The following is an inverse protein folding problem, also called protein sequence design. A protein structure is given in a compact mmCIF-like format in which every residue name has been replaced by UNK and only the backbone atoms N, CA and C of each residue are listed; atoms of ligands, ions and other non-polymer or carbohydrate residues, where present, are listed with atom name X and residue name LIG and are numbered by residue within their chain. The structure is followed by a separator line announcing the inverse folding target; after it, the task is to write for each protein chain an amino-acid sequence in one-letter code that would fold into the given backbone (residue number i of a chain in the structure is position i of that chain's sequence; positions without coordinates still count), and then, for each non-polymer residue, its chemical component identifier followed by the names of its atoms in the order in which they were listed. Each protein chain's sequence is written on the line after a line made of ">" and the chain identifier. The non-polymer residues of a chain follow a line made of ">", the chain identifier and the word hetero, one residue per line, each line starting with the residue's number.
data_IF_522965011049
#
_entry.id   IF_522965011049
#
_cell.length_a   1.000
_cell.length_b   1.000
_cell.length_c   1.000
_cell.angle_alpha   90.00
_cell.angle_beta   90.00
_cell.angle_gamma   90.00
#
_symmetry.space_group_name_H-M   'P 1'
#
loop_
_entity.id
_entity.type
_entity.pdbx_description
1 polymer ?
#
# COMPACT_ATOMS: atom_id res chain seq x y z
N UNK A 1 -22.35 -4.50 4.01
CA UNK A 1 -22.68 -6.10 4.08
C UNK A 1 -21.55 -6.14 5.69
N UNK A 2 -21.15 -7.19 6.30
CA UNK A 2 -20.36 -7.93 7.07
C UNK A 2 -19.05 -7.94 6.42
N UNK A 3 -17.88 -7.81 6.86
CA UNK A 3 -16.43 -8.08 5.83
C UNK A 3 -16.72 -10.15 6.32
N UNK A 4 -16.26 -10.43 5.05
CA UNK A 4 -16.05 -11.58 4.37
C UNK A 4 -14.54 -12.17 5.65
N UNK A 5 -15.12 -13.18 6.36
CA UNK A 5 -14.29 -13.78 7.57
C UNK A 5 -12.55 -14.22 7.08
N UNK A 6 -12.45 -14.87 5.53
CA UNK A 6 -11.31 -14.81 5.26
C UNK A 6 -11.38 -14.90 4.03
N UNK A 7 -9.84 -14.79 3.57
CA UNK A 7 -10.08 -14.45 1.91
C UNK A 7 -8.43 -15.09 1.40
N UNK A 8 -8.33 -15.24 0.31
CA UNK A 8 -7.05 -16.21 -0.44
C UNK A 8 -5.86 -15.93 0.15
N UNK A 9 -4.99 -16.26 0.64
CA UNK A 9 -3.98 -15.76 1.41
C UNK A 9 -2.36 -15.03 0.46
N UNK A 10 -2.52 -15.89 -1.29
CA UNK A 10 -2.20 -15.35 -2.27
C UNK A 10 -3.03 -15.26 -3.68
N UNK A 11 -2.49 -14.51 -4.24
CA UNK A 11 -3.30 -13.96 -5.61
C UNK A 11 -2.30 -13.57 -6.38
N UNK A 12 -2.70 -14.24 -7.97
CA UNK A 12 -2.07 -13.48 -9.42
C UNK A 12 -1.29 -11.93 -8.86
N UNK A 13 -0.17 -11.86 -9.12
CA UNK A 13 0.42 -10.74 -9.09
C UNK A 13 0.12 -9.64 -10.47
N UNK A 14 -0.38 -10.47 -11.18
CA UNK A 14 -0.19 -10.01 -12.45
C UNK A 14 -1.92 -9.38 -12.52
N UNK A 15 -2.14 -8.22 -12.81
CA UNK A 15 -3.45 -7.13 -12.56
C UNK A 15 -4.26 -7.94 -13.62
N UNK A 16 -4.35 -8.29 -15.11
CA UNK A 16 -5.63 -8.93 -15.26
C UNK A 16 -6.13 -10.21 -14.82
N UNK A 17 -5.09 -11.12 -14.30
CA UNK A 17 -5.42 -12.43 -13.47
C UNK A 17 -5.85 -11.83 -12.03
N UNK A 18 -5.82 -11.18 -11.71
CA UNK A 18 -6.15 -10.89 -10.57
C UNK A 18 -7.71 -10.75 -10.46
N UNK A 19 -8.00 -9.64 -11.43
CA UNK A 19 -9.37 -8.93 -11.77
C UNK A 19 -10.63 -9.83 -12.33
N UNK A 20 -9.79 -11.07 -13.02
CA UNK A 20 -10.20 -12.04 -13.83
C UNK A 20 -11.21 -13.03 -12.69
N UNK A 21 -10.06 -12.77 -11.14
CA UNK A 21 -10.69 -14.05 -10.09
C UNK A 21 -11.37 -13.13 -9.20
N UNK A 22 -11.31 -11.72 -9.02
CA UNK A 22 -11.58 -10.92 -7.85
C UNK A 22 -13.32 -10.53 -8.64
N UNK A 23 -14.06 -10.27 -7.41
CA UNK A 23 -15.22 -10.18 -7.69
C UNK A 23 -15.40 -9.06 -7.36
N UNK A 24 -14.95 -7.77 -7.60
CA UNK A 24 -15.03 -6.22 -7.27
C UNK A 24 -16.45 -5.30 -7.49
N UNK A 25 -17.16 -4.91 -6.31
CA UNK A 25 -18.04 -4.07 -6.25
C UNK A 25 -17.97 -2.87 -6.02
N UNK A 26 -17.79 -2.01 -6.56
CA UNK A 26 -18.00 -0.02 -5.46
C UNK A 26 -18.81 -0.21 -4.79
N UNK A 27 -19.55 -1.26 -4.14
CA UNK A 27 -20.16 -0.59 -2.85
C UNK A 27 -19.73 0.19 -2.01
N UNK A 28 -21.04 1.63 -1.45
CA UNK A 28 -20.37 2.45 -0.47
C UNK A 28 -20.13 1.47 0.99
N UNK A 29 -19.17 1.49 1.49
CA UNK A 29 -18.44 1.19 2.70
C UNK A 29 -18.52 2.75 3.59
N UNK A 30 -19.44 3.08 4.74
CA UNK A 30 -18.83 3.64 5.62
C UNK A 30 -17.86 3.44 6.30
N UNK A 31 -17.20 5.10 6.40
CA UNK A 31 -15.83 4.89 7.03
C UNK A 31 -15.69 4.26 8.42
N UNK A 32 -16.48 4.35 8.83
CA UNK A 32 -17.28 3.99 10.48
C UNK A 32 -16.73 2.61 10.72
N UNK A 33 -17.40 1.71 9.24
CA UNK A 33 -16.83 0.32 9.15
C UNK A 33 -15.85 0.10 9.10
N UNK A 34 -14.97 0.96 8.71
CA UNK A 34 -13.87 -0.02 8.37
C UNK A 34 -12.57 0.36 9.38
N UNK A 35 -12.97 1.36 9.77
CA UNK A 35 -12.26 1.84 11.00
C UNK A 35 -12.48 0.97 12.23
N UNK A 36 -13.91 -0.11 12.18
CA UNK A 36 -13.93 -0.68 13.29
C UNK A 36 -13.13 -2.20 13.30
N UNK A 37 -11.81 -2.30 13.07
CA UNK A 37 -11.01 -3.04 12.83
C UNK A 37 -10.16 -2.84 13.88
N UNK A 38 -10.08 -3.31 14.98
CA UNK A 38 -9.23 -3.31 16.34
C UNK A 38 -7.87 -3.02 15.65
N UNK A 39 -7.35 -1.68 16.13
CA UNK A 39 -5.64 -1.95 15.91
C UNK A 39 -5.28 -2.19 17.60
N UNK A 40 -4.26 -2.40 17.78
CA UNK A 40 -3.66 -3.04 18.65
C UNK A 40 -2.22 -2.07 19.28
N UNK A 41 -1.59 -2.40 20.22
CA UNK A 41 -0.33 -1.45 20.84
C UNK A 41 0.93 -1.34 19.78
N UNK A 42 0.82 -3.05 19.00
CA UNK A 42 1.88 -3.06 18.32
C UNK A 42 1.87 -2.07 16.97
N UNK A 43 0.02 -1.90 16.37
CA UNK A 43 -0.20 -1.43 15.74
C UNK A 43 0.21 0.03 15.86
N UNK A 44 -0.07 0.81 17.23
CA UNK A 44 0.55 2.10 17.56
C UNK A 44 1.93 2.15 17.24
N UNK A 45 2.65 1.54 17.97
CA UNK A 45 4.35 1.89 17.62
C UNK A 45 4.76 1.47 16.59
N UNK A 46 3.68 1.22 15.46
CA UNK A 46 4.45 1.28 13.55
C UNK A 46 3.76 2.39 13.15
N UNK A 47 2.19 2.84 13.99
CA UNK A 47 1.95 4.24 13.89
C UNK A 47 2.88 5.40 13.50
N UNK A 48 3.27 5.31 14.87
CA UNK A 48 4.24 6.60 15.77
C UNK A 48 5.48 6.50 15.33
N UNK A 49 5.88 5.16 14.51
CA UNK A 49 7.14 5.44 14.06
C UNK A 49 7.50 6.36 12.61
N UNK A 50 5.82 5.36 12.01
CA UNK A 50 6.45 6.25 10.17
C UNK A 50 5.62 7.31 10.52
N UNK A 51 4.60 7.94 11.53
CA UNK A 51 4.32 9.75 11.76
C UNK A 51 5.58 10.25 11.72
N UNK A 52 6.81 10.00 12.66
CA UNK A 52 7.68 10.35 12.94
C UNK A 52 9.18 10.79 11.94
N UNK A 53 8.58 9.55 11.08
CA UNK A 53 10.38 9.39 10.01
C UNK A 53 9.66 9.87 8.45
N UNK A 54 8.56 9.78 8.42
CA UNK A 54 7.72 10.21 6.71
C UNK A 54 7.29 11.16 6.71
N UNK A 55 6.96 12.58 5.63
CA UNK A 55 6.68 13.70 5.47
C UNK A 55 5.25 13.50 5.86
N UNK A 56 4.67 14.80 6.11
CA UNK A 56 3.09 14.61 7.10
C UNK A 56 1.78 13.87 5.59
N UNK A 57 2.67 14.95 4.66
CA UNK A 57 1.29 14.34 3.47
C UNK A 57 1.22 12.73 2.88
N UNK A 58 2.44 12.28 3.03
CA UNK A 58 3.42 11.13 2.55
C UNK A 58 2.63 9.88 3.79
N UNK A 59 2.55 10.46 5.08
CA UNK A 59 2.54 9.79 6.52
C UNK A 59 0.64 9.72 6.06
N UNK A 60 0.05 10.78 5.92
CA UNK A 60 -1.52 11.05 5.38
C UNK A 60 -2.12 9.93 4.19
N UNK A 61 -1.02 9.76 3.10
CA UNK A 61 -0.96 8.80 2.37
C UNK A 61 -0.67 7.03 2.62
N UNK A 62 -0.17 6.35 3.43
CA UNK A 62 -0.06 5.75 4.12
C UNK A 62 -1.59 4.73 4.65
N UNK A 63 -1.72 5.78 5.49
CA UNK A 63 -3.10 5.88 6.13
C UNK A 63 -4.54 5.63 5.11
N UNK A 64 -4.86 6.78 4.46
CA UNK A 64 -5.62 6.53 2.82
C UNK A 64 -5.28 5.19 1.99
N UNK A 65 -4.17 4.29 2.26
CA UNK A 65 -4.02 3.16 1.69
C UNK A 65 -4.37 2.13 2.11
N UNK A 66 -4.24 2.14 3.68
CA UNK A 66 -4.61 1.19 4.40
C UNK A 66 -6.38 0.64 4.42
N UNK A 67 -6.88 1.80 4.59
CA UNK A 67 -8.65 1.94 3.86
C UNK A 67 -9.17 1.99 3.06
N UNK A 68 -8.09 2.09 1.93
CA UNK A 68 -8.68 2.11 0.49
C UNK A 68 -8.72 0.58 0.28
N UNK A 69 -7.46 -0.24 1.30
CA UNK A 69 -7.27 -1.59 0.86
C UNK A 69 -7.92 -2.47 2.12
N UNK A 70 -8.80 -1.78 2.82
CA UNK A 70 -9.92 -2.74 3.41
C UNK A 70 -11.19 -2.16 3.07
N UNK A 71 -11.83 -1.33 2.30
CA UNK A 71 -12.93 -0.89 1.08
C UNK A 71 -12.57 -2.13 -0.12
N UNK A 72 -11.55 -1.94 -0.24
CA UNK A 72 -11.27 -3.68 -1.71
C UNK A 72 -11.14 -4.91 -0.83
N UNK A 73 -11.05 -5.59 0.24
CA UNK A 73 -11.08 -6.52 0.84
C UNK A 73 -12.66 -6.25 1.38
N UNK A 74 -13.44 -5.44 1.60
CA UNK A 74 -15.03 -5.44 1.85
C UNK A 74 -15.75 -5.56 0.90
N UNK A 75 -15.05 -5.51 -0.56
CA UNK A 75 -15.70 -5.05 -1.85
C UNK A 75 -15.79 -6.14 -2.68
N UNK A 76 -14.82 -7.64 -2.71
CA UNK A 76 -15.18 -8.30 -3.59
C UNK A 76 -13.45 -9.02 -4.01
N UNK A 77 -12.53 -8.89 -2.54
CA UNK A 77 -11.55 -9.92 -2.90
C UNK A 77 -11.67 -11.18 -3.28
N UNK A 78 -10.15 -11.55 -3.54
CA UNK A 78 -10.70 -13.26 -3.83
C UNK A 78 -10.65 -13.97 -2.64
N UNK A 79 -11.47 -14.98 -2.21
CA UNK A 79 -11.63 -15.61 -1.17
C UNK A 79 -12.25 -17.39 -1.88
N UNK A 80 -12.61 -18.41 -1.09
CA UNK A 80 -12.02 -20.07 -1.33
C UNK A 80 -11.71 -19.87 -2.83
N UNK A 81 -10.50 -19.80 -3.10
CA UNK A 81 -10.23 -20.18 -4.49
C UNK A 81 -9.77 -21.83 -4.51
N UNK A 82 -9.94 -22.58 -5.34
CA UNK A 82 -9.40 -24.14 -5.55
C UNK A 82 -8.28 -23.94 -4.99
N UNK A 83 -7.72 -24.75 -4.29
CA UNK A 83 -6.38 -25.14 -3.76
C UNK A 83 -5.36 -24.06 -3.14
N UNK A 84 -5.95 -22.36 -2.77
CA UNK A 84 -5.16 -21.27 -2.73
C UNK A 84 -5.70 -21.88 -0.77
N UNK A 85 -4.65 -21.14 -0.11
CA UNK A 85 -4.55 -21.41 1.25
C UNK A 85 -5.40 -20.05 1.76
N UNK A 86 -6.34 -20.14 2.71
CA UNK A 86 -7.05 -19.14 3.33
C UNK A 86 -6.16 -18.16 4.48
N UNK A 87 -6.37 -16.89 4.53
CA UNK A 87 -5.88 -15.98 5.37
C UNK A 87 -7.67 -15.25 6.47
N UNK A 88 -6.92 -15.25 7.85
CA UNK A 88 -8.52 -14.40 8.52
C UNK A 88 -8.56 -13.34 8.07
N UNK A 89 -9.80 -12.68 8.35
CA UNK A 89 -9.49 -10.77 8.01
C UNK A 89 -8.68 -10.22 9.39
N UNK A 90 -8.91 -10.98 10.57
CA UNK A 90 -7.54 -10.63 11.45
C UNK A 90 -6.57 -10.48 11.77
N UNK A 91 -5.93 -11.67 10.56
CA UNK A 91 -4.91 -11.86 10.34
C UNK A 91 -3.90 -10.48 9.24
N UNK A 92 -5.00 -10.92 8.26
CA UNK A 92 -4.93 -9.95 7.01
C UNK A 92 -4.84 -8.73 7.36
N UNK A 93 -5.86 -8.05 8.06
CA UNK A 93 -5.69 -6.44 8.19
C UNK A 93 -4.80 -6.20 9.35
N UNK A 94 -4.51 -7.32 9.87
CA UNK A 94 -2.92 -7.10 11.17
C UNK A 94 -2.05 -6.45 9.83
N UNK A 95 -1.50 -7.61 9.55
CA UNK A 95 -0.04 -7.42 8.29
C UNK A 95 -0.49 -6.10 7.11
N UNK A 96 -1.62 -5.92 6.84
CA UNK A 96 -1.78 -4.80 5.90
C UNK A 96 -1.80 -3.65 6.89
N UNK A 97 -2.16 -3.51 7.77
CA UNK A 97 -1.81 -2.53 8.86
C UNK A 97 -0.15 -1.89 8.71
N UNK A 98 0.76 -2.60 9.23
CA UNK A 98 2.11 -2.61 9.37
C UNK A 98 2.57 -2.74 7.81
N UNK A 99 1.67 -3.24 6.88
CA UNK A 99 2.58 -2.91 5.72
C UNK A 99 2.05 -1.43 4.92
N UNK A 100 0.92 -0.63 4.93
CA UNK A 100 0.74 0.15 4.50
C UNK A 100 1.52 1.30 5.53
N UNK A 101 0.91 1.72 6.81
CA UNK A 101 1.75 2.20 7.34
C UNK A 101 3.35 2.41 7.48
N UNK A 102 4.24 1.58 7.06
CA UNK A 102 5.21 1.40 7.09
C UNK A 102 5.83 1.47 5.32
N UNK A 103 5.12 1.08 4.41
CA UNK A 103 5.98 1.40 3.08
C UNK A 103 6.59 1.94 2.38
N UNK A 104 6.58 3.41 2.99
CA UNK A 104 7.21 4.59 2.74
C UNK A 104 7.75 5.26 3.40
N UNK A 105 8.69 4.28 4.48
CA UNK A 105 9.76 4.50 4.93
C UNK A 105 10.80 5.42 4.51
N UNK A 106 11.02 4.86 3.12
CA UNK A 106 12.23 5.11 2.38
C UNK A 106 12.03 6.10 1.89
N UNK A 107 10.58 7.11 2.00
CA UNK A 107 10.88 8.80 1.70
C UNK A 107 11.36 9.67 3.07
N UNK A 108 11.69 9.28 3.87
CA UNK A 108 12.07 9.63 5.07
C UNK A 108 12.82 10.97 4.53
N UNK A 109 12.85 12.15 5.51
CA UNK A 109 13.73 13.41 5.32
C UNK A 109 14.35 13.67 6.67
N UNK A 110 14.06 12.60 7.80
CA UNK A 110 14.77 13.01 8.72
C UNK A 110 16.23 12.71 8.91
N UNK A 111 16.66 12.95 9.82
CA UNK A 111 18.21 12.90 9.87
C UNK A 111 18.50 11.05 10.37
N UNK A 112 17.19 10.64 11.02
CA UNK A 112 17.14 9.34 11.98
C UNK A 112 16.90 8.39 10.59
N UNK A 113 15.95 8.59 9.70
CA UNK A 113 16.18 7.86 8.56
C UNK A 113 16.93 7.77 7.91
N UNK A 114 17.55 9.09 6.94
CA UNK A 114 18.29 9.67 5.98
C UNK A 114 19.83 9.12 6.36
N UNK A 115 20.79 8.78 7.94
CA UNK A 115 21.47 8.21 8.36
C UNK A 115 21.64 6.40 8.29
N UNK A 116 20.40 5.47 7.96
CA UNK A 116 20.48 4.35 8.05
C UNK A 116 21.27 4.07 6.74
N UNK A 117 22.03 3.10 6.64
CA UNK A 117 23.16 2.34 5.79
C UNK A 117 22.55 2.15 4.72
N UNK A 118 20.92 2.10 4.20
CA UNK A 118 20.41 1.43 3.58
C UNK A 118 19.30 2.64 2.91
N UNK A 119 19.95 3.60 3.08
CA UNK A 119 19.33 4.91 2.39
C UNK A 119 19.92 5.10 0.91
N UNK A 120 21.19 4.19 0.20
CA UNK A 120 21.47 4.42 -0.84
C UNK A 120 20.84 3.60 -1.44
N UNK A 121 19.69 2.72 -0.96
CA UNK A 121 19.36 1.53 -1.81
C UNK A 121 18.05 2.28 -2.57
N UNK A 122 17.16 1.97 -3.48
CA UNK A 122 15.76 2.29 -3.50
C UNK A 122 14.92 2.44 -2.40
N UNK A 123 13.92 3.22 -2.24
CA UNK A 123 13.38 3.78 -1.11
C UNK A 123 12.78 2.59 -0.29
N UNK A 124 12.23 1.25 -1.55
CA UNK A 124 11.26 0.24 -0.77
C UNK A 124 11.78 -0.60 -0.28
N UNK A 125 13.52 -0.65 -0.51
CA UNK A 125 14.29 -1.56 0.20
C UNK A 125 15.11 -0.84 1.36
N UNK A 126 15.07 0.65 1.14
CA UNK A 126 15.28 1.41 2.38
C UNK A 126 14.49 1.59 3.38
N UNK A 127 13.03 1.49 3.10
CA UNK A 127 11.89 1.52 4.17
C UNK A 127 11.89 0.04 4.63
N UNK A 128 11.69 -1.20 3.59
CA UNK A 128 11.62 -2.51 3.75
C UNK A 128 12.24 -2.86 5.12
N UNK A 129 13.53 -2.50 5.10
CA UNK A 129 14.65 -2.46 6.35
C UNK A 129 14.78 -2.18 7.08
N UNK A 130 14.27 -0.79 7.29
CA UNK A 130 14.11 0.02 8.46
C UNK A 130 12.54 -0.42 8.90
N UNK A 131 11.56 -0.91 8.00
CA UNK A 131 10.32 -1.91 8.86
C UNK A 131 10.69 -3.30 9.26
N UNK A 132 11.65 -3.90 8.74
CA UNK A 132 12.06 -5.33 9.46
C UNK A 132 12.65 -5.04 10.26
N UNK A 133 14.02 -4.05 10.36
CA UNK A 133 14.12 -3.80 12.39
C UNK A 133 12.74 -3.32 13.04
N UNK A 134 12.27 -2.34 12.65
CA UNK A 134 10.99 -1.81 13.42
C UNK A 134 10.50 -2.60 13.98
N UNK A 135 9.79 -3.65 13.20
CA UNK A 135 9.07 -4.88 13.79
C UNK A 135 9.43 -5.76 14.19
N UNK A 136 10.90 -6.30 14.15
CA UNK A 136 11.54 -7.02 15.12
C UNK A 136 11.35 -6.35 16.62
N UNK A 137 11.87 -5.40 16.80
CA UNK A 137 11.74 -4.87 18.33
C UNK A 137 10.06 -4.56 18.61
N UNK A 138 9.97 -4.20 18.17
CA UNK A 138 8.28 -3.63 18.30
C UNK A 138 7.03 -3.91 18.21
N UNK A 139 7.19 -5.32 17.52
CA UNK A 139 6.20 -6.06 17.36
C UNK A 139 6.58 -8.00 17.64
N UNK A 140 6.53 -7.63 19.07
CA UNK A 140 7.06 -9.30 18.83
C UNK A 140 6.06 -10.56 18.83
N UNK A 141 4.62 -9.49 18.82
CA UNK A 141 3.35 -11.11 18.35
C UNK A 141 3.28 -11.30 16.91
N UNK A 142 4.18 -10.84 16.33
CA UNK A 142 4.01 -10.86 14.62
C UNK A 142 5.44 -12.41 14.39
N UNK A 143 5.39 -13.36 13.95
CA UNK A 143 6.19 -14.34 13.68
C UNK A 143 6.99 -14.35 12.51
N UNK A 144 7.96 -14.85 12.47
CA UNK A 144 8.97 -14.80 10.71
C UNK A 144 7.94 -14.55 9.89
N UNK A 145 7.08 -15.30 9.63
CA UNK A 145 6.67 -15.82 8.10
C UNK A 145 5.26 -14.30 7.92
N UNK A 146 4.76 -14.47 9.32
CA UNK A 146 4.11 -12.48 9.30
C UNK A 146 5.34 -11.19 8.80
N UNK A 147 5.84 -11.09 9.60
CA UNK A 147 7.32 -10.09 9.37
C UNK A 147 7.99 -10.17 7.50
N UNK A 148 7.96 -11.96 7.48
CA UNK A 148 8.30 -11.38 6.17
C UNK A 148 7.57 -11.42 4.94
N UNK A 149 6.27 -11.37 4.98
CA UNK A 149 5.34 -11.37 4.13
C UNK A 149 5.14 -9.32 4.35
N UNK A 150 4.76 -9.05 5.45
CA UNK A 150 5.05 -7.58 5.90
C UNK A 150 5.80 -6.60 4.90
N UNK A 151 7.44 -7.28 5.22
CA UNK A 151 8.66 -6.33 4.77
C UNK A 151 8.78 -6.91 2.99
N UNK A 152 8.30 -8.15 2.52
CA UNK A 152 8.49 -8.55 1.47
C UNK A 152 7.07 -7.63 0.45
N UNK A 153 6.14 -7.05 0.93
CA UNK A 153 5.06 -6.19 0.66
C UNK A 153 5.80 -5.01 0.55
N UNK A 154 6.37 -4.70 1.30
CA UNK A 154 7.13 -3.39 1.65
C UNK A 154 7.87 -3.10 0.03
N UNK A 155 8.59 -4.22 0.48
CA UNK A 155 9.86 -4.20 -1.18
C UNK A 155 9.45 -3.87 -2.51
N UNK A 156 8.17 -4.54 -2.63
CA UNK A 156 7.78 -4.84 -3.95
C UNK A 156 7.00 -4.01 -4.42
N UNK A 157 5.89 -3.31 -3.44
CA UNK A 157 4.51 -2.64 -3.82
C UNK A 157 4.75 -1.68 -4.91
N UNK A 158 5.99 -0.64 -5.41
CA UNK A 158 5.92 -0.68 -6.21
C UNK A 158 6.11 -1.38 -7.64
N UNK A 159 6.22 -2.30 -7.37
CA UNK A 159 6.78 -3.44 -9.03
C UNK A 159 5.50 -3.64 -9.50
N UNK A 160 5.78 -3.58 -10.73
CA UNK A 160 4.41 -4.68 -11.79
C UNK A 160 5.15 -5.68 -12.10
N UNK A 161 4.49 -6.93 -11.86
CA UNK A 161 5.04 -8.37 -12.89
C UNK A 161 3.70 -8.93 -13.41
N UNK A 162 4.53 -9.51 -14.47
CA UNK A 162 3.37 -9.87 -15.46
C UNK A 162 2.75 -11.13 -15.39
N UNK A 163 3.31 -11.81 -14.38
CA UNK A 163 3.15 -13.18 -14.12
C UNK A 163 3.76 -13.88 -12.67
N UNK A 164 3.13 -14.57 -12.00
CA UNK A 164 3.44 -15.39 -10.81
C UNK A 164 2.50 -15.17 -9.70
N UNK A 165 3.02 -15.09 -8.34
CA UNK A 165 1.95 -14.81 -7.20
C UNK A 165 2.55 -13.69 -6.10
N UNK A 166 1.57 -12.95 -5.41
CA UNK A 166 1.72 -11.98 -4.70
C UNK A 166 1.15 -12.50 -3.14
N UNK A 167 1.30 -12.34 -1.89
CA UNK A 167 0.33 -12.16 -0.99
C UNK A 167 -0.67 -11.68 -1.20
N UNK A 168 -1.52 -11.61 -0.64
CA UNK A 168 -2.66 -10.84 -0.61
C UNK A 168 -2.47 -9.60 -0.03
N UNK A 169 -1.30 -9.36 1.01
CA UNK A 169 -1.17 -8.30 1.81
C UNK A 169 -0.29 -7.31 0.58
N UNK A 170 0.81 -8.00 -0.10
CA UNK A 170 1.24 -7.46 -1.10
C UNK A 170 0.62 -6.99 -2.39
N UNK A 171 -0.42 -7.36 -2.97
CA UNK A 171 -1.19 -6.87 -3.73
C UNK A 171 -2.08 -5.81 -3.17
N UNK A 172 -2.37 -5.85 -1.73
CA UNK A 172 -3.44 -4.84 -1.66
C UNK A 172 -2.50 -3.57 -1.48
N UNK A 173 -1.14 -3.42 -0.56
CA UNK A 173 -0.46 -2.22 -0.96
C UNK A 173 -0.09 -1.58 -1.94
N UNK A 174 -0.34 -2.70 -3.11
CA UNK A 174 0.42 -2.30 -4.60
C UNK A 174 -0.96 -1.24 -5.11
N UNK A 175 -2.29 -2.58 -4.91
CA UNK A 175 -3.29 -1.34 -5.77
C UNK A 175 -3.54 -0.16 -5.05
N UNK A 176 -3.37 -0.06 -3.80
CA UNK A 176 -3.92 0.70 -2.69
C UNK A 176 -2.99 2.28 -2.73
N UNK A 177 -1.69 2.18 -2.90
CA UNK A 177 -0.81 3.33 -3.04
C UNK A 177 -0.55 3.69 -4.60
N UNK A 178 -0.72 2.70 -5.55
CA UNK A 178 -0.94 2.77 -6.65
C UNK A 178 -2.55 3.82 -7.26
N UNK A 179 -3.21 3.40 -6.44
CA UNK A 179 -4.69 4.03 -6.50
C UNK A 179 -4.16 5.46 -6.31
N UNK A 180 -4.46 5.80 -4.78
CA UNK A 180 -4.03 6.64 -4.26
C UNK A 180 -3.04 7.79 -5.04
N UNK A 181 -2.32 7.57 -5.67
CA UNK A 181 -1.16 8.00 -6.31
C UNK A 181 -1.98 9.06 -7.49
N UNK A 182 -2.53 7.87 -8.05
CA UNK A 182 -2.76 7.50 -9.66
C UNK A 182 -4.29 8.00 -9.95
N UNK A 183 -4.76 7.87 -9.47
CA UNK A 183 -6.60 7.99 -9.24
C UNK A 183 -7.55 7.14 -10.12
N UNK A 184 -8.87 7.51 -10.22
CA UNK A 184 -9.76 6.39 -11.00
C UNK A 184 -9.50 6.62 -12.56
N UNK A 185 -8.31 7.51 -12.88
CA UNK A 185 -8.03 7.58 -14.58
C UNK A 185 -6.84 6.99 -15.01
N UNK A 186 -6.25 6.61 -13.93
CA UNK A 186 -4.75 5.86 -14.05
C UNK A 186 -4.23 5.18 -15.14
N UNK A 187 -5.39 4.43 -15.74
CA UNK A 187 -5.19 3.71 -17.37
C UNK A 187 -6.21 4.18 -18.47
N UNK A 188 -7.05 5.50 -18.13
CA UNK A 188 -7.44 5.99 -19.03
C UNK A 188 -8.88 5.93 -18.14
N UNK A 189 -9.74 7.18 -18.75
CA UNK A 189 -10.81 7.67 -18.26
C UNK A 189 -11.87 6.29 -17.66
N UNK A 190 -12.42 6.71 -16.13
CA UNK A 190 -12.72 5.85 -15.58
C UNK A 190 -12.34 3.96 -15.56
N UNK A 191 -10.93 4.13 -15.48
CA UNK A 191 -10.56 2.38 -15.88
C UNK A 191 -10.49 2.03 -14.61
N UNK A 192 -10.66 2.09 -13.20
CA UNK A 192 -10.57 2.20 -11.70
C UNK A 192 -11.53 2.72 -11.35
N UNK A 193 -12.97 2.73 -11.74
CA UNK A 193 -14.21 3.10 -10.67
C UNK A 193 -14.46 1.58 -10.49
N UNK A 194 -14.27 0.77 -10.85
CA UNK A 194 -14.93 -0.39 -9.83
C UNK A 194 -13.85 -0.51 -8.67
N UNK A 195 -12.62 0.20 -8.81
CA UNK A 195 -12.07 -0.80 -7.07
C UNK A 195 -12.42 0.15 -5.82
N UNK A 196 -13.03 1.36 -5.83
CA UNK A 196 -13.53 1.90 -4.53
C UNK A 196 -14.42 2.94 -5.08
N UNK A 197 -15.38 2.45 -3.88
CA UNK A 197 -16.86 3.61 -3.82
C UNK A 197 -16.49 4.98 -4.32
N UNK A 198 -16.50 6.08 -4.79
CA UNK A 198 -16.20 7.64 -4.59
C UNK A 198 -16.39 7.83 -3.14
N UNK A 199 -18.12 7.36 -2.54
CA UNK A 199 -18.82 8.24 -1.28
C UNK A 199 -17.16 7.79 -0.45
N UNK A 200 -17.26 6.45 -0.13
CA UNK A 200 -15.87 6.10 1.17
C UNK A 200 -15.17 6.11 0.63
N UNK A 201 -14.04 6.77 -0.48
CA UNK A 201 -13.24 7.54 -1.01
C UNK A 201 -13.19 8.72 -0.31
N UNK A 202 -14.01 9.56 -0.42
CA UNK A 202 -14.32 11.01 0.12
C UNK A 202 -14.53 11.07 1.55
N UNK A 203 -15.10 9.96 2.15
CA UNK A 203 -15.11 10.31 3.90
C UNK A 203 -13.89 9.71 4.20
N UNK A 204 -13.09 9.02 3.60
CA UNK A 204 -11.13 8.54 3.81
C UNK A 204 -10.50 9.53 3.71
N UNK A 205 -10.63 10.71 2.72
CA UNK A 205 -10.00 12.34 2.28
C UNK A 205 -10.24 13.21 3.27
N UNK A 206 -12.14 12.66 3.87
CA UNK A 206 -11.89 13.63 4.86
C UNK A 206 -11.54 13.74 6.22
N UNK A 207 -10.91 12.72 6.82
CA UNK A 207 -10.32 12.22 7.78
C UNK A 207 -8.70 12.09 7.70
N UNK A 208 -8.38 12.00 6.21
CA UNK A 208 -7.10 11.91 6.24
C UNK A 208 -6.43 12.92 4.58
N UNK A 209 -6.64 13.88 4.76
CA UNK A 209 -6.74 14.72 3.49
C UNK A 209 -5.41 14.63 2.54
N UNK A 210 -5.72 14.75 1.51
CA UNK A 210 -4.48 14.83 0.36
C UNK A 210 -3.76 15.81 0.71
N UNK A 211 -3.89 17.17 0.80
CA UNK A 211 -3.27 18.10 1.11
C UNK A 211 -2.11 18.77 -0.33
N UNK A 212 -0.54 18.72 -0.05
CA UNK A 212 0.38 19.03 -0.67
C UNK A 212 0.73 17.23 -1.34
N UNK A 213 0.08 16.62 -0.89
CA UNK A 213 0.85 15.29 -1.53
C UNK A 213 1.08 14.86 -2.98
N UNK A 214 0.58 15.42 -3.65
CA UNK A 214 1.04 15.02 -5.06
C UNK A 214 2.08 15.83 -5.23
N UNK A 215 2.39 16.99 -5.03
CA UNK A 215 3.56 18.07 -5.22
C UNK A 215 4.66 17.06 -4.24
N UNK A 216 4.46 16.60 -2.89
CA UNK A 216 5.92 16.18 -2.55
C UNK A 216 5.71 14.84 -2.61
N UNK A 217 5.28 13.97 -3.45
CA UNK A 217 5.13 12.75 -3.92
C UNK A 217 6.24 12.61 -5.31
N UNK A 218 5.90 13.78 -5.96
CA UNK A 218 6.62 14.01 -7.30
C UNK A 218 7.78 14.80 -6.92
N UNK A 219 8.24 15.69 -5.89
CA UNK A 219 10.04 15.54 -5.52
C UNK A 219 10.39 14.60 -4.89
N UNK A 220 9.78 14.00 -4.22
CA UNK A 220 10.23 12.93 -3.67
C UNK A 220 10.79 11.75 -4.85
N UNK A 221 10.02 11.31 -5.44
CA UNK A 221 10.17 10.32 -7.00
C UNK A 221 11.42 10.91 -7.62
N UNK A 222 10.79 12.02 -8.16
CA UNK A 222 12.09 12.43 -8.94
C UNK A 222 13.35 12.59 -8.19
N UNK A 223 13.59 12.96 -7.08
CA UNK A 223 14.76 12.79 -6.17
C UNK A 223 15.02 11.27 -5.97
N UNK A 224 14.48 10.63 -5.80
CA UNK A 224 14.94 9.06 -5.98
C UNK A 224 14.94 8.95 -7.43
N UNK A 225 14.60 9.44 -8.91
CA UNK A 225 15.46 8.94 -9.94
C UNK A 225 16.19 9.48 -10.05
N UNK A 226 16.88 10.63 -9.87
CA UNK A 226 18.02 11.39 -10.05
C UNK A 226 19.48 10.92 -8.75
N UNK A 227 18.90 10.76 -7.56
CA UNK A 227 19.68 10.02 -6.73
C UNK A 227 20.57 8.80 -7.14
N UNK A 228 19.37 7.95 -7.39
CA UNK A 228 19.72 6.92 -7.50
C UNK A 228 18.97 6.34 -9.14
N UNK A 229 19.80 6.12 -10.26
CA UNK A 229 19.09 6.05 -11.62
C UNK A 229 18.54 4.40 -11.43
N UNK A 230 19.26 3.65 -10.70
CA UNK A 230 18.98 2.20 -10.52
C UNK A 230 17.99 1.92 -9.39
N UNK A 231 17.09 2.92 -9.37
CA UNK A 231 15.67 2.71 -8.08
C UNK A 231 15.28 1.32 -8.73
N UNK A 232 14.15 0.96 -7.84
CA UNK A 232 13.30 -0.11 -8.38
C UNK A 232 12.05 0.39 -9.43
N UNK A 233 11.63 1.95 -8.97
CA UNK A 233 10.53 2.97 -9.86
C UNK A 233 11.43 3.14 -11.24
N UNK A 234 12.31 2.83 -11.71
CA UNK A 234 13.18 2.87 -12.88
C UNK A 234 12.79 1.74 -13.76
N UNK A 235 12.04 0.60 -13.21
CA UNK A 235 11.77 -0.25 -13.81
C UNK A 235 10.34 -0.84 -14.44
N UNK A 236 9.53 1.05 -13.72
CA UNK A 236 8.27 0.67 -13.94
C UNK A 236 7.88 0.24 -15.82
N UNK A 237 6.64 0.00 -15.89
CA UNK A 237 6.95 0.20 -17.37
C UNK A 237 7.01 1.17 -18.00
N UNK A 238 7.34 1.17 -19.08
CA UNK A 238 7.60 2.72 -19.78
C UNK A 238 8.31 3.60 -18.94
N UNK A 239 8.79 3.79 -18.23
CA UNK A 239 10.09 4.20 -16.97
C UNK A 239 9.77 5.49 -16.25
N UNK A 240 10.21 6.28 -16.05
CA UNK A 240 10.16 7.42 -15.10
C UNK A 240 9.02 8.50 -16.16
N UNK A 241 9.14 8.37 -17.22
CA UNK A 241 7.88 9.43 -18.21
C UNK A 241 6.64 9.04 -17.91
N UNK A 242 6.38 7.43 -18.36
CA UNK A 242 5.29 6.68 -18.39
C UNK A 242 4.55 7.01 -16.17
N UNK A 243 5.27 6.87 -15.61
CA UNK A 243 5.07 6.60 -14.07
C UNK A 243 4.61 7.97 -13.82
N UNK A 244 5.17 9.15 -13.93
CA UNK A 244 4.96 10.92 -13.97
C UNK A 244 3.71 11.07 -14.85
N UNK A 245 3.43 10.73 -16.07
CA UNK A 245 2.22 11.11 -17.26
C UNK A 245 1.25 10.79 -15.94
N UNK A 246 1.17 9.54 -15.75
CA UNK A 246 0.32 8.66 -15.24
C UNK A 246 -0.41 9.69 -13.70
N UNK A 247 0.74 9.53 -12.97
CA UNK A 247 0.25 10.29 -12.02
C UNK A 247 0.06 11.84 -12.24
N UNK A 248 0.33 12.43 -12.89
CA UNK A 248 -0.06 13.64 -13.21
C UNK A 248 -1.64 13.91 -13.86
N UNK A 249 -2.37 13.05 -14.83
CA UNK A 249 -3.43 12.99 -15.42
C UNK A 249 -4.51 13.24 -14.25
N UNK A 250 -3.82 12.53 -13.28
CA UNK A 250 -5.28 12.26 -11.95
C UNK A 250 -5.36 13.42 -11.28
N UNK A 251 -4.86 14.18 -11.15
CA UNK A 251 -5.08 15.59 -10.42
C UNK A 251 -5.42 16.74 -11.13
N UNK A 252 -5.51 16.53 -12.35
CA UNK A 252 -5.83 17.73 -13.35
C UNK A 252 -7.48 17.49 -13.62
#
# INVERSE_FOLDING_TARGET
>A
MPFPKTFDAYVPCSIPEFFALAKLKPDYVPFDTLRSIQLDPEHTASFEYSKRLTPPSGFMHTLRCYYIGLAILHNGFPSETPGVPQITLEELSRRLYHTCVLHDLGWTTTAEGRGHPAHAMTFEFHGGIMAYEHLHAAAPALNAEQVGDIVQSIMLHSSRWESGTSSAVGLLVALSAFFDVCGYDAMGPGSLDFLVNRKTLEEIEQEYPRGNFVSETFEIINKEYDDKPNCLLSHFPGGREAFVKIARLSHE
#
